data_IF_619110694926
#
_entry.id   IF_619110694926
#
_cell.length_a   1.000
_cell.length_b   1.000
_cell.length_c   1.000
_cell.angle_alpha   90.00
_cell.angle_beta   90.00
_cell.angle_gamma   90.00
#
_symmetry.space_group_name_H-M   'P 1'
#
loop_
_entity.id
_entity.type
_entity.pdbx_description
1 polymer ?
#
# COMPACT_ATOMS: atom_id res chain seq x y z
N UNK A 1 13.66 -17.30 -17.86
CA UNK A 1 13.95 -16.18 -16.92
C UNK A 1 15.27 -15.55 -16.45
N UNK A 2 15.58 -14.73 -17.18
CA UNK A 2 16.88 -13.54 -16.78
C UNK A 2 16.97 -13.40 -15.29
N UNK A 3 18.41 -13.64 -14.60
CA UNK A 3 18.08 -13.32 -13.11
C UNK A 3 17.82 -11.65 -12.89
N UNK A 4 17.73 -10.52 -14.01
CA UNK A 4 17.12 -9.30 -13.77
C UNK A 4 15.48 -9.25 -14.00
N UNK A 5 15.07 -10.65 -14.87
CA UNK A 5 13.21 -10.47 -14.61
C UNK A 5 13.01 -10.87 -13.72
N UNK A 6 13.80 -11.87 -12.51
CA UNK A 6 13.36 -12.36 -11.00
C UNK A 6 13.51 -10.91 -10.61
N UNK A 7 14.49 -10.36 -10.28
CA UNK A 7 14.53 -9.34 -9.40
C UNK A 7 13.52 -8.33 -9.60
N UNK A 8 13.15 -7.73 -10.82
CA UNK A 8 11.96 -6.96 -10.95
C UNK A 8 10.68 -7.43 -10.44
N UNK A 9 10.47 -8.75 -10.55
CA UNK A 9 8.87 -9.74 -10.03
C UNK A 9 8.87 -9.53 -8.93
N UNK A 10 10.63 -9.79 -8.29
CA UNK A 10 10.37 -9.26 -6.41
C UNK A 10 9.93 -8.17 -6.18
N UNK A 11 10.64 -6.97 -6.75
CA UNK A 11 10.02 -5.95 -6.44
C UNK A 11 8.91 -5.61 -6.84
N UNK A 12 8.06 -6.08 -7.79
CA UNK A 12 6.28 -5.80 -8.16
C UNK A 12 5.92 -6.27 -6.83
N UNK A 13 6.21 -8.11 -6.42
CA UNK A 13 5.44 -8.66 -5.35
C UNK A 13 5.74 -7.83 -4.36
N UNK A 14 7.07 -7.13 -3.36
CA UNK A 14 6.79 -6.12 -2.66
C UNK A 14 5.93 -4.90 -2.68
N UNK A 15 5.85 -4.21 -4.04
CA UNK A 15 5.08 -3.13 -4.07
C UNK A 15 3.57 -3.81 -4.02
N UNK A 16 2.88 -4.55 -4.59
CA UNK A 16 1.85 -5.40 -4.17
C UNK A 16 1.72 -5.50 -2.89
N UNK A 17 2.43 -6.90 -2.05
CA UNK A 17 2.60 -6.46 -0.99
C UNK A 17 2.02 -5.20 0.15
N UNK A 18 2.73 -4.08 -0.50
CA UNK A 18 2.49 -3.14 0.80
C UNK A 18 1.20 -2.54 0.22
N UNK A 19 0.85 -2.49 -1.11
CA UNK A 19 -0.15 -1.95 -1.39
C UNK A 19 -1.90 -2.46 -1.14
N UNK A 20 -1.82 -3.27 -1.68
CA UNK A 20 -2.94 -4.39 -1.82
C UNK A 20 -2.84 -5.31 -0.33
N UNK A 21 -1.82 -5.81 -0.22
CA UNK A 21 -1.68 -7.05 1.21
C UNK A 21 -2.16 -6.35 2.04
N UNK A 22 -1.23 -4.88 2.82
CA UNK A 22 -1.50 -3.93 4.19
C UNK A 22 -2.70 -3.13 3.90
N UNK A 23 -2.95 -2.39 2.39
CA UNK A 23 -3.96 -1.41 2.98
C UNK A 23 -5.30 -1.99 2.72
N UNK A 24 -5.33 -3.14 1.98
CA UNK A 24 -7.09 -3.61 1.28
C UNK A 24 -6.89 -4.80 2.59
N UNK A 25 -6.50 -6.22 2.37
CA UNK A 25 -6.53 -7.28 2.79
C UNK A 25 -6.04 -7.41 4.20
N UNK A 26 -5.65 -6.53 4.78
CA UNK A 26 -5.36 -6.34 6.35
C UNK A 26 -6.17 -5.31 7.09
N UNK A 27 -6.89 -4.57 6.19
CA UNK A 27 -7.63 -3.39 6.99
C UNK A 27 -8.42 -3.80 7.98
N UNK A 28 -9.37 -4.88 7.69
CA UNK A 28 -10.53 -5.70 8.28
C UNK A 28 -10.21 -5.51 9.67
N UNK A 29 -8.61 -5.87 10.36
CA UNK A 29 -8.47 -6.44 11.77
C UNK A 29 -8.53 -4.84 12.37
N UNK A 30 -7.94 -3.70 12.14
CA UNK A 30 -8.48 -2.44 12.43
C UNK A 30 -10.12 -2.38 12.91
N UNK A 31 -10.77 -2.68 12.20
CA UNK A 31 -11.73 -1.96 12.55
C UNK A 31 -12.80 -1.43 13.65
N UNK A 32 -12.50 -3.20 14.11
CA UNK A 32 -13.24 -3.18 15.75
C UNK A 32 -12.46 -2.10 16.66
N UNK A 33 -11.00 -2.32 16.83
CA UNK A 33 -10.12 -1.77 17.84
C UNK A 33 -10.18 0.17 17.75
N UNK A 34 -10.45 0.83 16.25
CA UNK A 34 -10.61 1.96 15.97
C UNK A 34 -12.46 2.23 16.26
N UNK A 35 -13.07 1.52 15.94
CA UNK A 35 -14.43 2.02 16.25
C UNK A 35 -15.00 1.83 18.05
N UNK A 36 -14.37 0.85 18.57
CA UNK A 36 -14.48 0.89 19.57
C UNK A 36 -13.58 2.24 20.88
N UNK A 37 -12.96 2.31 20.24
CA UNK A 37 -11.78 3.35 20.63
C UNK A 37 -12.37 4.82 20.47
N UNK A 38 -13.19 5.31 19.47
CA UNK A 38 -14.03 6.30 19.18
C UNK A 38 -15.30 6.57 19.55
N UNK A 39 -16.02 5.21 19.70
CA UNK A 39 -17.07 5.38 20.33
C UNK A 39 -18.26 5.32 19.00
N UNK A 40 -17.29 4.98 17.57
CA UNK A 40 -18.35 5.01 16.78
C UNK A 40 -18.91 3.47 15.59
N UNK A 41 -19.80 3.46 15.20
CA UNK A 41 -19.75 2.00 14.24
C UNK A 41 -18.80 1.69 13.53
N UNK A 42 -18.87 0.57 13.49
CA UNK A 42 -17.38 -0.63 12.34
C UNK A 42 -17.89 0.19 11.08
N UNK A 43 -18.76 0.25 10.68
CA UNK A 43 -19.38 1.21 9.31
C UNK A 43 -18.76 2.43 8.86
N UNK A 44 -18.78 3.09 9.82
CA UNK A 44 -17.91 4.58 10.25
C UNK A 44 -16.37 4.29 9.79
N UNK A 45 -16.00 2.94 10.58
CA UNK A 45 -14.41 3.28 10.19
C UNK A 45 -14.03 2.35 9.00
N UNK A 46 -15.42 1.56 8.78
CA UNK A 46 -14.44 0.73 7.05
C UNK A 46 -15.07 1.72 6.07
N UNK A 47 -15.74 3.14 6.26
CA UNK A 47 -15.54 4.24 5.10
C UNK A 47 -14.44 4.72 4.99
N UNK A 48 -12.94 4.40 5.92
CA UNK A 48 -11.98 4.95 5.25
C UNK A 48 -11.20 4.53 4.36
N UNK A 49 -11.29 2.78 4.40
CA UNK A 49 -11.20 1.83 3.15
C UNK A 49 -11.74 1.89 1.87
N UNK A 50 -12.95 2.54 2.01
CA UNK A 50 -13.75 3.02 0.79
C UNK A 50 -13.60 4.43 0.30
N UNK A 51 -13.02 5.37 1.05
CA UNK A 51 -12.71 6.98 0.42
C UNK A 51 -11.15 6.28 -0.27
N UNK A 52 -10.22 5.57 0.53
CA UNK A 52 -8.72 4.91 0.13
C UNK A 52 -8.78 4.64 -1.08
N UNK A 53 -10.19 3.57 -1.47
CA UNK A 53 -10.07 2.61 -2.75
C UNK A 53 -10.49 3.66 -3.84
N UNK A 54 -11.04 4.52 -3.53
CA UNK A 54 -12.18 5.83 -4.40
C UNK A 54 -10.63 7.10 -4.93
N UNK A 55 -9.84 7.48 -4.00
CA UNK A 55 -8.49 8.06 -4.00
C UNK A 55 -7.65 7.10 -4.61
N UNK A 56 -7.47 5.91 -4.79
CA UNK A 56 -6.31 5.07 -4.99
C UNK A 56 -6.84 5.05 -7.01
N UNK A 57 -8.11 5.20 -7.03
CA UNK A 57 -8.73 5.13 -8.53
C UNK A 57 -8.19 6.03 -9.55
N UNK A 58 -7.95 7.51 -8.55
CA UNK A 58 -7.89 8.64 -9.07
C UNK A 58 -6.39 8.62 -9.20
N UNK A 59 -5.25 8.11 -8.42
CA UNK A 59 -4.45 8.21 -8.18
C UNK A 59 -3.58 7.61 -9.14
N UNK A 60 -4.01 6.23 -9.56
CA UNK A 60 -3.98 5.33 -10.62
C UNK A 60 -3.72 6.24 -11.99
N UNK A 61 -4.89 7.14 -12.47
CA UNK A 61 -5.08 8.10 -13.36
C UNK A 61 -4.19 9.01 -13.85
N UNK A 62 -3.35 9.70 -12.58
CA UNK A 62 -2.04 10.35 -12.92
C UNK A 62 -0.73 9.73 -13.03
N UNK A 63 -0.82 8.59 -12.75
CA UNK A 63 0.42 7.17 -12.78
C UNK A 63 1.36 7.82 -14.15
N UNK A 64 0.79 7.44 -14.93
CA UNK A 64 1.39 7.44 -16.29
C UNK A 64 1.63 8.91 -16.57
N UNK A 65 1.13 10.08 -16.47
CA UNK A 65 1.22 11.37 -16.70
C UNK A 65 2.84 11.50 -15.72
N UNK A 66 2.74 11.64 -14.60
CA UNK A 66 3.87 11.30 -13.75
C UNK A 66 5.09 11.02 -13.62
N UNK A 67 4.86 9.49 -14.24
CA UNK A 67 6.21 8.77 -14.45
C UNK A 67 6.80 9.25 -15.70
N UNK A 68 6.38 9.84 -16.98
CA UNK A 68 6.44 10.17 -18.10
C UNK A 68 7.33 12.09 -17.71
N UNK A 69 6.43 12.35 -17.06
CA UNK A 69 7.27 14.00 -17.13
C UNK A 69 8.39 14.00 -15.63
N UNK A 70 8.52 12.78 -14.56
CA UNK A 70 9.30 12.90 -13.83
C UNK A 70 10.18 12.09 -13.57
N UNK A 71 11.64 11.98 -12.90
CA UNK A 71 12.41 10.99 -12.60
C UNK A 71 11.54 9.45 -11.93
N UNK A 72 11.47 8.70 -12.72
CA UNK A 72 10.67 7.35 -11.79
C UNK A 72 11.27 7.24 -10.11
N UNK A 73 12.44 7.31 -10.03
CA UNK A 73 12.76 7.23 -8.65
C UNK A 73 12.26 8.57 -7.58
N UNK A 74 12.34 9.60 -8.04
CA UNK A 74 12.06 10.26 -7.11
C UNK A 74 10.10 10.75 -7.45
N UNK A 75 9.58 10.11 -8.02
CA UNK A 75 8.15 9.77 -7.89
C UNK A 75 7.74 8.50 -6.92
N UNK A 76 8.76 7.27 -7.41
CA UNK A 76 8.45 6.31 -6.07
C UNK A 76 8.77 6.99 -5.01
N UNK A 77 9.79 7.65 -4.70
CA UNK A 77 10.50 7.53 -3.14
C UNK A 77 9.11 9.01 -2.45
N UNK A 78 8.89 10.17 -3.28
CA UNK A 78 8.39 10.87 -2.75
C UNK A 78 6.80 10.23 -2.37
N UNK A 79 5.97 9.64 -3.29
CA UNK A 79 4.87 9.03 -3.11
C UNK A 79 4.91 7.93 -2.00
N UNK A 80 6.00 6.82 -2.14
CA UNK A 80 5.53 5.88 -0.72
C UNK A 80 6.28 6.50 0.69
N UNK A 81 6.77 7.44 0.48
CA UNK A 81 7.13 8.59 1.97
C UNK A 81 5.43 9.09 2.21
N UNK A 82 4.73 9.52 0.94
CA UNK A 82 3.63 10.27 1.63
C UNK A 82 3.13 9.35 1.97
N UNK A 83 2.82 7.60 1.43
CA UNK A 83 1.94 6.90 2.33
C UNK A 83 2.39 6.16 3.27
N UNK A 84 3.81 6.00 3.77
CA UNK A 84 4.06 5.76 5.01
C UNK A 84 3.75 6.75 6.07
N UNK A 85 3.97 7.99 5.75
CA UNK A 85 3.84 9.29 6.78
C UNK A 85 2.26 9.12 7.05
N UNK A 86 1.20 9.27 5.94
CA UNK A 86 -0.11 9.10 5.93
C UNK A 86 -0.52 8.01 6.67
N UNK A 87 -0.26 6.55 6.18
CA UNK A 87 -0.22 5.34 7.71
C UNK A 87 -0.18 5.89 8.67
N UNK A 88 1.41 6.26 9.30
CA UNK A 88 1.87 6.23 10.56
C UNK A 88 0.53 7.37 10.95
N UNK A 89 0.77 8.46 10.29
CA UNK A 89 -0.68 9.90 10.95
C UNK A 89 -1.86 9.34 11.32
N UNK A 90 -2.40 7.74 10.57
CA UNK A 90 -3.48 7.53 11.33
C UNK A 90 -3.73 7.10 12.60
N UNK A 91 -2.17 6.68 12.96
CA UNK A 91 -2.32 6.32 14.30
C UNK A 91 -2.78 7.14 15.48
N UNK A 92 -1.99 8.55 15.35
CA UNK A 92 -2.53 9.36 16.08
C UNK A 92 -3.40 10.31 15.45
N UNK A 93 -4.78 10.22 15.43
CA UNK A 93 -5.70 11.04 14.65
C UNK A 93 -6.37 11.24 16.06
N UNK A 94 -7.07 12.30 16.10
CA UNK A 94 -8.24 12.41 16.85
C UNK A 94 -9.66 12.23 17.30
N UNK A 95 -9.91 12.00 15.91
CA UNK A 95 -11.19 11.80 15.08
C UNK A 95 -10.94 11.05 14.05
N UNK A 96 -12.03 10.14 13.72
CA UNK A 96 -12.81 9.75 12.63
C UNK A 96 -12.60 10.90 11.33
N UNK A 97 -12.98 11.47 11.32
CA UNK A 97 -12.94 12.61 10.32
C UNK A 97 -11.66 13.02 9.60
N UNK A 98 -10.99 13.21 10.79
CA UNK A 98 -9.11 13.19 10.35
C UNK A 98 -8.42 11.99 9.54
N UNK A 99 -9.00 10.87 10.36
CA UNK A 99 -8.73 9.49 9.15
C UNK A 99 -9.30 9.54 7.90
N UNK A 100 -10.52 10.43 7.99
CA UNK A 100 -10.85 10.08 6.27
C UNK A 100 -10.24 11.15 5.29
N UNK A 101 -9.69 11.99 5.67
CA UNK A 101 -9.21 13.49 5.15
C UNK A 101 -7.76 12.10 4.65
N UNK A 102 -7.01 11.69 5.92
CA UNK A 102 -5.57 10.64 5.68
C UNK A 102 -5.74 9.52 4.81
N UNK A 103 -6.77 9.24 4.97
CA UNK A 103 -7.63 8.27 3.69
C UNK A 103 -7.19 8.26 2.39
N UNK A 104 -7.94 9.80 2.05
CA UNK A 104 -7.76 10.38 0.80
C UNK A 104 -6.34 10.54 0.48
N UNK A 105 -5.37 11.41 1.02
CA UNK A 105 -3.53 11.49 0.58
C UNK A 105 -2.90 10.04 0.78
N UNK A 106 -3.51 8.96 1.59
CA UNK A 106 -2.66 7.54 1.45
C UNK A 106 -3.44 7.06 0.24
N UNK A 107 -4.54 6.80 -0.21
CA UNK A 107 -4.92 6.26 -1.08
C UNK A 107 -4.43 6.74 -2.39
N UNK A 108 -4.54 8.12 -2.55
CA UNK A 108 -3.89 8.46 -3.93
C UNK A 108 -2.64 8.44 -3.96
N UNK A 109 -1.88 8.47 -2.78
CA UNK A 109 -0.62 8.07 -3.09
C UNK A 109 -0.34 6.43 -3.58
N UNK A 110 -1.06 5.42 -3.10
CA UNK A 110 -0.61 4.22 -3.14
C UNK A 110 -1.40 3.81 -4.52
N UNK A 111 -2.08 4.84 -5.10
CA UNK A 111 -2.77 4.80 -6.53
C UNK A 111 -1.44 5.14 -7.38
N UNK A 112 -1.11 6.19 -7.35
CA UNK A 112 0.20 6.54 -8.11
C UNK A 112 0.95 5.76 -8.26
N UNK A 113 1.74 4.99 -6.94
CA UNK A 113 2.83 3.84 -6.90
C UNK A 113 2.40 2.35 -6.63
N UNK A 114 1.15 1.89 -7.11
CA UNK A 114 0.09 0.68 -7.07
C UNK A 114 0.42 -0.10 -8.41
N UNK A 115 -0.93 -0.44 -9.07
CA UNK A 115 -1.32 -1.81 -9.52
C UNK A 115 -0.60 -1.08 -10.95
N UNK A 116 -0.74 0.31 -10.90
CA UNK A 116 -0.68 0.90 -12.50
C UNK A 116 0.59 0.92 -12.96
N UNK A 117 1.50 1.15 -11.48
CA UNK A 117 3.32 1.35 -12.34
C UNK A 117 3.71 -0.15 -12.13
N UNK A 118 3.38 -1.07 -11.38
CA UNK A 118 3.61 -2.65 -10.89
C UNK A 118 3.68 -3.54 -12.35
N UNK A 119 2.15 -2.63 -13.44
CA UNK A 119 2.01 -3.20 -14.38
C UNK A 119 2.95 -2.82 -15.54
N UNK A 120 3.14 -1.17 -15.21
CA UNK A 120 4.26 -0.70 -16.28
C UNK A 120 5.63 -1.26 -16.21
N UNK A 121 5.75 -1.79 -15.16
CA UNK A 121 7.75 -2.45 -15.00
C UNK A 121 7.30 -3.91 -15.61
N UNK A 122 6.03 -4.24 -15.32
CA UNK A 122 5.96 -5.72 -15.87
C UNK A 122 6.20 -5.80 -17.18
N UNK A 123 5.51 -4.53 -17.92
CA UNK A 123 5.12 -4.56 -19.57
C UNK A 123 6.94 -4.05 -20.06
N UNK A 124 7.35 -3.54 -19.17
CA UNK A 124 8.60 -3.00 -19.72
C UNK A 124 10.02 -4.00 -20.05
N UNK A 125 9.78 -4.75 -18.50
CA UNK A 125 10.66 -5.96 -18.70
C UNK A 125 10.60 -7.19 -19.35
N UNK A 126 9.86 -7.76 -19.31
CA UNK A 126 8.91 -8.91 -19.65
C UNK A 126 8.47 -9.03 -20.90
N UNK A 127 8.92 -9.60 -22.18
CA UNK A 127 8.32 -9.57 -23.49
C UNK A 127 7.50 -10.57 -24.06
N UNK A 128 7.71 -11.73 -22.63
CA UNK A 128 6.72 -13.56 -22.55
C UNK A 128 6.67 -13.66 -21.65
N UNK A 129 4.98 -14.12 -21.45
CA UNK A 129 4.99 -14.31 -20.07
C UNK A 129 4.57 -13.44 -18.66
N UNK A 130 3.74 -12.21 -19.51
CA UNK A 130 3.64 -10.65 -19.01
C UNK A 130 2.60 -11.24 -17.73
N UNK A 131 1.63 -11.68 -18.49
CA UNK A 131 0.16 -12.72 -17.73
C UNK A 131 0.63 -12.93 -16.53
N UNK A 132 1.32 -14.14 -16.61
CA UNK A 132 2.20 -15.06 -15.50
C UNK A 132 2.85 -14.02 -14.49
N UNK A 133 3.97 -12.95 -15.28
CA UNK A 133 4.65 -12.28 -13.72
C UNK A 133 3.42 -11.14 -13.44
N UNK A 134 2.36 -10.79 -13.62
CA UNK A 134 1.23 -9.88 -13.16
C UNK A 134 0.31 -10.60 -11.83
N UNK A 135 0.27 -12.05 -12.98
CA UNK A 135 -0.86 -12.92 -12.00
C UNK A 135 -0.14 -13.27 -10.44
N UNK A 136 1.43 -13.62 -10.80
CA UNK A 136 2.66 -14.15 -9.38
C UNK A 136 1.86 -12.37 -8.62
N UNK A 137 2.57 -11.64 -9.09
CA UNK A 137 2.61 -9.89 -7.87
C UNK A 137 1.59 -9.89 -7.78
N UNK A 138 0.40 -10.13 -8.46
CA UNK A 138 -1.31 -10.26 -7.51
C UNK A 138 -1.16 -11.11 -6.36
N UNK A 139 -1.07 -12.60 -6.75
CA UNK A 139 -1.31 -13.50 -6.04
C UNK A 139 -0.32 -13.36 -4.65
N UNK A 140 0.49 -12.71 -4.65
CA UNK A 140 1.35 -11.95 -3.52
C UNK A 140 1.01 -11.35 -2.50
N UNK A 141 -0.28 -10.78 -3.04
CA UNK A 141 -0.80 -9.53 -2.13
C UNK A 141 -1.91 -10.66 -1.45
N UNK A 142 -2.00 -11.62 -1.70
CA UNK A 142 -3.03 -12.49 -0.55
C UNK A 142 -2.14 -12.82 0.28
N UNK A 143 -0.86 -13.51 -0.36
CA UNK A 143 -0.37 -14.62 0.75
C UNK A 143 0.62 -13.21 1.68
N UNK A 144 0.86 -12.37 1.57
CA UNK A 144 0.64 -10.92 2.33
C UNK A 144 -0.17 -10.79 3.17
N UNK A 145 -1.23 -10.25 2.43
CA UNK A 145 -2.64 -10.49 3.59
C UNK A 145 -2.89 -11.06 4.66
N UNK A 146 -2.45 -12.64 4.39
CA UNK A 146 -2.88 -14.01 4.96
C UNK A 146 -2.01 -13.94 5.99
N UNK A 147 -0.68 -13.71 5.90
CA UNK A 147 0.49 -13.53 7.03
C UNK A 147 0.42 -12.51 8.03
N UNK A 148 -0.07 -11.04 6.84
CA UNK A 148 0.30 -9.72 7.81
C UNK A 148 -1.01 -9.72 9.07
N UNK A 149 -2.42 -10.34 8.18
CA UNK A 149 -3.27 -9.69 9.31
C UNK A 149 -3.36 -10.70 10.78
N UNK A 150 -2.33 -12.02 10.80
CA UNK A 150 -2.59 -12.72 12.34
C UNK A 150 -1.23 -11.89 12.92
N UNK A 151 -0.92 -11.36 12.23
CA UNK A 151 0.70 -10.27 12.75
C UNK A 151 0.07 -8.95 13.44
N UNK A 152 -0.75 -8.53 12.50
CA UNK A 152 -1.21 -7.04 12.83
C UNK A 152 -2.86 -7.14 13.66
N UNK A 153 -3.31 -8.29 13.77
CA UNK A 153 -3.87 -8.73 15.77
C UNK A 153 -2.66 -8.65 16.53
N UNK A 154 -2.13 -9.80 16.20
CA UNK A 154 -1.26 -9.46 17.89
C UNK A 154 -0.74 -8.45 18.41
N UNK A 155 -0.57 -7.34 17.26
CA UNK A 155 0.44 -5.72 17.21
C UNK A 155 -0.72 -5.23 17.62
N UNK A 156 -1.98 -5.17 17.66
CA UNK A 156 -3.00 -4.54 17.87
C UNK A 156 -3.13 -4.97 19.50
N UNK A 157 -2.96 -5.86 19.81
CA UNK A 157 -3.55 -6.72 21.04
C UNK A 157 -2.30 -5.98 22.58
N UNK A 158 -1.18 -6.16 21.67
CA UNK A 158 0.08 -6.20 22.61
C UNK A 158 0.01 -4.64 22.64
N UNK A 159 0.41 -3.84 22.07
CA UNK A 159 0.29 -2.56 21.87
C UNK A 159 -0.28 -1.42 21.28
N UNK A 160 -1.68 -1.76 21.13
CA UNK A 160 -2.59 -1.06 20.65
C UNK A 160 -2.86 -0.70 19.25
N UNK A 161 -4.04 -0.49 18.77
CA UNK A 161 -4.23 0.12 16.77
C UNK A 161 -3.14 1.46 16.57
N UNK A 162 -3.01 2.31 17.87
CA UNK A 162 -2.38 3.50 17.70
C UNK A 162 -0.77 3.23 17.05
N UNK A 163 -0.26 2.39 17.89
CA UNK A 163 1.16 2.16 17.32
C UNK A 163 1.31 1.11 16.36
N UNK A 164 0.46 0.20 15.95
CA UNK A 164 0.41 -0.77 14.76
C UNK A 164 0.07 0.12 13.58
N UNK A 165 -0.64 0.99 13.21
CA UNK A 165 -0.68 1.99 12.44
C UNK A 165 0.78 2.76 12.30
N UNK A 166 1.49 3.00 13.24
CA UNK A 166 2.94 3.56 13.31
C UNK A 166 3.87 3.10 12.25
N UNK A 167 3.39 1.20 13.23
CA UNK A 167 4.13 0.29 12.65
C UNK A 167 3.91 -0.43 11.24
N UNK A 168 2.87 -0.17 10.92
CA UNK A 168 2.24 -0.64 9.62
C UNK A 168 2.92 0.63 8.22
N UNK A 169 2.83 2.12 8.93
CA UNK A 169 3.44 2.82 7.78
C UNK A 169 4.93 2.79 7.54
N UNK A 170 5.69 2.57 8.63
CA UNK A 170 7.32 2.14 8.91
C UNK A 170 7.42 1.46 8.07
N UNK A 171 6.49 -0.48 7.93
CA UNK A 171 6.84 -1.51 6.89
C UNK A 171 6.40 -1.00 5.49
N UNK A 172 5.37 -0.49 5.40
CA UNK A 172 4.44 0.00 4.26
C UNK A 172 6.05 0.56 3.20
N UNK A 173 6.81 1.76 3.97
CA UNK A 173 8.01 2.38 3.32
C UNK A 173 9.14 1.68 3.12
N UNK A 174 9.46 1.05 3.59
CA UNK A 174 10.27 -0.27 3.72
C UNK A 174 10.38 -1.30 2.68
N UNK A 175 9.28 -2.12 2.33
CA UNK A 175 8.27 -2.60 1.13
C UNK A 175 8.74 -1.88 0.09
N UNK A 176 9.09 -0.77 0.16
CA UNK A 176 9.04 -0.17 -1.66
C UNK A 176 10.41 0.42 -1.22
N UNK A 177 11.30 0.65 -0.70
CA UNK A 177 13.05 -0.13 -0.58
C UNK A 177 13.53 -0.56 -1.60
N UNK A 178 13.01 -1.88 -2.19
CA UNK A 178 13.73 -2.47 -3.03
C UNK A 178 13.22 -1.93 -4.18
N UNK A 179 12.36 -0.91 -4.32
CA UNK A 179 12.15 -0.61 -5.79
C UNK A 179 12.88 0.71 -5.84
N UNK A 180 13.02 1.18 -5.09
CA UNK A 180 14.16 2.82 -5.24
C UNK A 180 15.53 2.10 -5.44
N UNK A 181 15.96 1.38 -4.45
CA UNK A 181 17.19 0.74 -4.66
C UNK A 181 17.63 0.15 -5.93
N UNK A 182 16.79 -0.60 -6.54
CA UNK A 182 17.25 -1.41 -7.57
C UNK A 182 17.53 -0.72 -9.17
N UNK A 183 18.48 -0.79 -9.83
CA UNK A 183 18.39 -0.37 -10.95
C UNK A 183 17.87 -0.58 -12.29
N UNK A 184 16.29 -0.23 -12.14
CA UNK A 184 14.61 -0.50 -12.92
C UNK A 184 14.62 0.68 -13.48
#
# INVERSE_FOLDING_TARGET
MTKKNIGVLLVCCCMVASTIGILTNSAGVFFTSVADSFGVGRGSVSLTLTISNMAYAVGGLFTVKWIRNANFKKTVLLFSCIYGISTAALGICPDVFFMYVLSVIRGFSTGVIGMVLVTILINNHFTSNVGLATSIALGFSGIAGAILSPVFTSLIQSTGWRMSYVCIGILSFVLYLPCILSPV
#
